data_IF_982704563043
#
_entry.id   IF_982704563043
#
_cell.length_a   1.000
_cell.length_b   1.000
_cell.length_c   1.000
_cell.angle_alpha   90.00
_cell.angle_beta   90.00
_cell.angle_gamma   90.00
#
_symmetry.space_group_name_H-M   'P 1'
#
loop_
_entity.id
_entity.type
_entity.pdbx_description
1 polymer ?
#
# COMPACT_ATOMS: atom_id res chain seq x y z
N UNK A 1 -18.22 23.50 -20.42
CA UNK A 1 -16.96 22.78 -19.56
C UNK A 1 -17.56 22.68 -18.51
N UNK A 2 -17.60 21.54 -18.19
CA UNK A 2 -17.55 21.63 -16.25
C UNK A 2 -16.32 21.12 -14.92
N UNK A 3 -16.49 22.08 -14.10
CA UNK A 3 -15.46 21.65 -14.08
C UNK A 3 -15.57 21.26 -12.49
N UNK A 4 -14.81 20.07 -12.97
CA UNK A 4 -14.16 19.11 -11.73
C UNK A 4 -13.56 19.97 -10.69
N UNK A 5 -14.06 19.37 -9.84
CA UNK A 5 -12.90 20.13 -8.05
C UNK A 5 -11.42 19.61 -8.71
N UNK A 6 -10.89 19.78 -8.97
CA UNK A 6 -9.54 19.73 -9.09
C UNK A 6 -9.01 20.44 -7.74
N UNK A 7 -8.55 19.50 -6.64
CA UNK A 7 -8.10 20.18 -5.83
C UNK A 7 -6.80 21.31 -6.35
N UNK A 8 -6.53 21.99 -5.65
CA UNK A 8 -5.90 23.14 -6.34
C UNK A 8 -4.35 23.10 -5.42
N UNK A 9 -3.60 21.52 -5.85
CA UNK A 9 -2.28 21.16 -5.41
C UNK A 9 -1.14 21.87 -6.84
N UNK A 10 -0.41 22.50 -6.31
CA UNK A 10 0.71 23.42 -7.32
C UNK A 10 1.37 22.43 -8.01
N UNK A 11 1.47 20.88 -7.35
CA UNK A 11 2.29 20.24 -8.22
C UNK A 11 1.31 19.25 -8.90
N UNK A 12 -0.30 19.55 -9.34
CA UNK A 12 -1.27 18.75 -10.24
C UNK A 12 -0.87 19.79 -11.46
N UNK A 13 -0.24 21.11 -11.81
CA UNK A 13 -0.05 21.95 -13.25
C UNK A 13 0.92 21.93 -12.95
N UNK A 14 1.53 20.49 -13.55
CA UNK A 14 3.24 20.61 -14.19
C UNK A 14 2.70 20.26 -15.84
N UNK A 15 3.83 21.22 -16.78
CA UNK A 15 3.69 21.19 -18.24
C UNK A 15 3.79 19.59 -18.02
N UNK A 16 4.93 19.06 -17.56
CA UNK A 16 5.63 17.45 -17.91
C UNK A 16 5.02 16.32 -17.29
N UNK A 17 4.19 16.38 -16.20
CA UNK A 17 3.60 15.51 -15.71
C UNK A 17 2.36 16.22 -14.86
N UNK A 18 1.28 15.96 -15.99
CA UNK A 18 -0.28 16.91 -15.12
C UNK A 18 -0.86 15.33 -14.97
N UNK A 19 -0.26 15.88 -13.42
CA UNK A 19 -1.60 14.71 -12.45
C UNK A 19 -3.03 15.25 -12.40
N UNK A 20 -3.61 14.36 -11.73
CA UNK A 20 -5.04 14.25 -11.32
C UNK A 20 -5.38 13.61 -9.96
N UNK A 21 -5.77 14.28 -8.92
CA UNK A 21 -5.85 14.05 -7.45
C UNK A 21 -7.71 13.41 -7.60
N UNK A 22 -8.24 12.65 -7.37
CA UNK A 22 -9.50 11.96 -7.04
C UNK A 22 -9.61 11.34 -5.93
N UNK A 23 -10.95 11.21 -5.33
CA UNK A 23 -11.33 10.27 -4.49
C UNK A 23 -11.55 9.16 -5.29
N UNK A 24 -11.42 7.94 -4.47
CA UNK A 24 -11.90 6.53 -5.06
C UNK A 24 -12.98 6.38 -4.78
N UNK A 25 -14.15 7.05 -5.77
CA UNK A 25 -15.75 7.00 -5.25
C UNK A 25 -16.41 5.99 -6.12
N UNK A 26 -15.27 4.89 -6.48
CA UNK A 26 -15.53 3.27 -7.03
C UNK A 26 -15.69 2.17 -6.17
N UNK A 27 -14.51 2.24 -5.43
CA UNK A 27 -14.46 1.26 -4.35
C UNK A 27 -14.95 1.98 -2.66
N UNK A 28 -15.03 1.34 -1.60
CA UNK A 28 -15.44 1.52 -0.76
C UNK A 28 -14.41 1.92 0.25
N UNK A 29 -13.08 2.38 -0.68
CA UNK A 29 -11.93 2.45 0.31
C UNK A 29 -11.56 3.79 0.71
N UNK A 30 -10.80 4.10 1.91
CA UNK A 30 -10.64 5.20 2.21
C UNK A 30 -9.28 5.91 1.52
N UNK A 31 -9.23 6.02 0.23
CA UNK A 31 -7.65 6.36 -0.39
C UNK A 31 -8.16 7.31 -1.09
N UNK A 32 -7.02 7.93 -1.69
CA UNK A 32 -7.31 9.19 -2.80
C UNK A 32 -6.40 8.69 -4.37
N UNK A 33 -6.85 9.17 -5.29
CA UNK A 33 -5.92 7.74 -6.79
C UNK A 33 -5.36 9.51 -7.35
N UNK A 34 -4.37 9.46 -7.01
CA UNK A 34 -3.09 9.99 -7.71
C UNK A 34 -2.78 9.68 -9.11
N UNK A 35 -3.43 10.09 -10.36
CA UNK A 35 -3.02 9.64 -11.63
C UNK A 35 -2.52 10.33 -12.51
N UNK A 36 -1.82 9.76 -13.59
CA UNK A 36 -1.43 10.84 -14.44
C UNK A 36 -2.40 10.53 -16.03
N UNK A 37 -2.78 12.31 -15.96
CA UNK A 37 -3.42 12.40 -17.49
C UNK A 37 -2.40 12.31 -18.41
N UNK A 38 -1.50 11.99 -18.90
CA UNK A 38 -0.61 11.95 -19.60
C UNK A 38 -0.78 10.24 -20.41
N UNK A 39 -1.27 9.68 -21.38
CA UNK A 39 -1.07 8.12 -21.69
C UNK A 39 -0.22 7.57 -22.24
N UNK A 40 0.32 8.00 -21.84
CA UNK A 40 2.15 7.61 -22.94
C UNK A 40 2.42 6.71 -20.89
N UNK A 41 2.42 7.50 -20.13
CA UNK A 41 2.84 6.95 -18.74
C UNK A 41 1.28 6.38 -18.23
N UNK A 42 1.70 4.82 -18.45
CA UNK A 42 1.31 3.50 -17.86
C UNK A 42 1.24 2.76 -16.63
N UNK A 43 2.98 2.70 -15.77
CA UNK A 43 3.10 2.02 -15.30
C UNK A 43 4.38 3.19 -14.26
N UNK A 44 4.42 3.13 -13.22
CA UNK A 44 5.94 3.21 -12.05
C UNK A 44 7.07 3.38 -12.59
N UNK A 45 6.87 2.66 -14.31
CA UNK A 45 8.63 1.97 -14.75
C UNK A 45 8.71 3.41 -15.58
N UNK A 46 7.71 3.63 -16.39
CA UNK A 46 7.23 4.44 -17.13
C UNK A 46 7.96 6.11 -16.66
N UNK A 47 7.67 6.39 -15.40
CA UNK A 47 7.68 8.09 -14.90
C UNK A 47 9.28 7.53 -15.26
N UNK A 48 9.91 8.85 -14.87
CA UNK A 48 11.25 9.60 -14.47
C UNK A 48 11.14 9.65 -12.99
N UNK A 49 12.75 9.39 -12.81
CA UNK A 49 12.91 10.64 -11.17
C UNK A 49 12.41 11.09 -10.84
N UNK A 50 11.98 12.60 -11.43
CA UNK A 50 11.56 13.63 -11.39
C UNK A 50 10.26 13.44 -11.32
N UNK A 51 9.43 13.04 -12.11
CA UNK A 51 8.03 12.64 -12.15
C UNK A 51 7.54 11.83 -10.80
N UNK A 52 8.30 10.47 -10.28
CA UNK A 52 8.21 9.58 -9.09
C UNK A 52 8.70 10.93 -7.75
N UNK A 53 9.22 11.85 -7.87
CA UNK A 53 9.67 12.51 -7.15
C UNK A 53 8.40 13.17 -7.09
N UNK A 54 7.70 13.90 -7.83
CA UNK A 54 6.24 15.22 -7.93
C UNK A 54 5.23 14.22 -7.13
N UNK A 55 5.17 12.66 -7.53
CA UNK A 55 4.29 11.88 -6.89
C UNK A 55 4.17 11.96 -5.40
N UNK A 56 5.58 11.33 -4.76
CA UNK A 56 5.73 11.56 -3.41
C UNK A 56 5.44 12.87 -2.79
N UNK A 57 5.76 14.14 -3.71
CA UNK A 57 5.57 15.21 -3.35
C UNK A 57 3.94 15.55 -2.74
N UNK A 58 3.44 14.94 -4.07
CA UNK A 58 2.07 15.59 -4.10
C UNK A 58 1.32 14.39 -2.78
N UNK A 59 1.59 13.35 -2.39
CA UNK A 59 1.07 12.33 -1.72
C UNK A 59 1.57 13.07 -0.26
N UNK A 60 3.03 13.99 0.05
CA UNK A 60 2.85 14.62 1.32
C UNK A 60 2.82 15.84 1.41
N UNK A 61 2.36 16.09 0.36
CA UNK A 61 1.44 17.95 0.12
C UNK A 61 0.80 17.43 0.67
N UNK A 62 -0.46 16.10 0.78
CA UNK A 62 -1.83 16.04 0.56
C UNK A 62 -1.83 15.76 2.71
N UNK A 63 -0.98 14.75 2.58
CA UNK A 63 -1.18 14.43 4.18
C UNK A 63 -0.79 15.45 4.91
N UNK A 64 -0.24 16.61 4.59
CA UNK A 64 -0.24 17.93 5.46
C UNK A 64 -1.09 18.70 5.51
N UNK A 65 -1.69 19.03 3.91
CA UNK A 65 -2.86 19.73 4.14
C UNK A 65 -4.13 19.48 4.90
N UNK A 66 -4.37 17.78 4.64
CA UNK A 66 -5.65 17.05 5.28
C UNK A 66 -5.03 16.54 6.69
N UNK A 67 -4.02 17.13 7.29
CA UNK A 67 -3.65 16.42 8.35
C UNK A 67 -3.77 14.92 8.59
N UNK A 68 -3.78 14.28 7.73
CA UNK A 68 -3.25 12.72 7.95
C UNK A 68 -2.47 12.21 8.06
N UNK A 69 -1.36 12.75 9.63
CA UNK A 69 -0.28 12.14 9.72
C UNK A 69 -0.57 11.17 11.00
N UNK A 70 -2.20 11.14 11.38
CA UNK A 70 -2.82 10.55 12.76
C UNK A 70 -3.82 9.51 11.88
N UNK A 71 -3.25 9.36 10.40
CA UNK A 71 -4.68 8.73 10.19
C UNK A 71 -3.99 7.34 8.82
N UNK A 72 -2.63 6.72 9.40
CA UNK A 72 -2.27 5.93 8.90
C UNK A 72 -1.62 6.31 7.52
N UNK A 73 -1.40 7.49 6.91
CA UNK A 73 -1.05 7.74 5.78
C UNK A 73 -0.12 6.85 5.40
N UNK A 74 -0.19 6.19 3.60
CA UNK A 74 0.30 5.34 2.48
C UNK A 74 0.34 5.90 1.55
N UNK A 75 1.68 5.84 1.09
CA UNK A 75 1.70 5.87 -0.71
C UNK A 75 2.09 4.32 -1.68
N UNK A 76 0.76 3.99 -1.11
CA UNK A 76 0.86 2.54 -2.15
C UNK A 76 0.27 2.86 -3.83
N UNK A 77 1.45 1.82 -4.47
CA UNK A 77 1.98 1.80 -5.87
C UNK A 77 2.40 -0.13 -6.24
N UNK A 78 1.25 0.18 -7.39
CA UNK A 78 1.26 -1.53 -7.56
C UNK A 78 2.40 -1.49 -8.31
N UNK A 79 2.76 -2.79 -8.44
CA UNK A 79 3.81 -3.43 -8.77
C UNK A 79 3.24 -4.49 -9.43
N UNK A 80 3.72 -5.38 -10.62
CA UNK A 80 3.33 -6.58 -11.16
C UNK A 80 1.93 -6.41 -12.15
N UNK A 81 1.36 -7.33 -12.49
CA UNK A 81 0.07 -7.04 -13.29
C UNK A 81 -0.73 -7.07 -12.33
N UNK A 82 -1.32 -5.78 -12.70
CA UNK A 82 -3.14 -5.62 -12.07
C UNK A 82 -4.00 -5.09 -13.20
N UNK A 83 -5.15 -5.21 -12.84
CA UNK A 83 -6.26 -5.39 -13.77
C UNK A 83 -6.43 -3.47 -13.55
N UNK A 84 -6.33 -2.30 -14.92
CA UNK A 84 -5.74 -1.30 -15.34
C UNK A 84 -6.81 -1.03 -16.51
N UNK A 85 -8.23 -0.86 -16.56
CA UNK A 85 -9.32 -0.76 -17.13
C UNK A 85 -8.39 0.74 -18.06
N UNK A 86 -8.04 1.95 -17.76
CA UNK A 86 -7.87 2.76 -17.98
C UNK A 86 -6.45 2.96 -18.66
N UNK A 87 -5.01 2.13 -18.13
CA UNK A 87 -4.01 1.71 -18.78
C UNK A 87 -3.23 2.87 -18.57
N UNK A 88 -3.19 3.56 -17.52
CA UNK A 88 -3.01 5.11 -17.13
C UNK A 88 -2.10 4.86 -15.71
N UNK A 89 -0.94 4.70 -15.48
CA UNK A 89 -0.24 4.85 -14.54
C UNK A 89 -1.40 5.62 -13.28
N UNK A 90 -1.05 5.05 -11.91
CA UNK A 90 -2.17 5.46 -10.94
C UNK A 90 -1.48 5.17 -9.71
N UNK A 91 -1.56 6.05 -8.28
CA UNK A 91 -1.01 5.75 -6.83
C UNK A 91 -2.46 5.75 -6.14
N UNK A 92 -2.51 5.02 -5.07
CA UNK A 92 -3.21 5.41 -3.76
C UNK A 92 -2.62 6.03 -2.80
N UNK A 93 -3.26 7.12 -2.14
CA UNK A 93 -3.03 7.48 -1.22
C UNK A 93 -3.97 6.98 0.15
N UNK A 94 -3.56 5.97 0.68
CA UNK A 94 -4.44 5.28 1.53
C UNK A 94 -4.23 6.13 2.91
N UNK A 95 -5.54 5.97 3.45
CA UNK A 95 -5.57 7.14 4.85
C UNK A 95 -6.83 6.45 5.88
N UNK A 96 -6.81 6.56 7.11
CA UNK A 96 -7.97 6.17 7.93
C UNK A 96 -9.33 6.47 7.09
N UNK A 97 -10.30 5.68 7.95
CA UNK A 97 -11.69 5.70 7.43
C UNK A 97 -12.40 7.09 7.71
N UNK A 98 -12.29 7.42 9.02
CA UNK A 98 -13.21 8.99 9.42
C UNK A 98 -12.63 10.11 9.01
N UNK A 99 -11.53 9.91 9.02
CA UNK A 99 -10.43 11.44 8.45
C UNK A 99 -10.95 11.37 6.73
N UNK A 100 -10.95 10.70 6.21
CA UNK A 100 -11.25 10.40 4.58
C UNK A 100 -12.90 10.88 4.57
N UNK A 101 -13.42 10.35 5.66
CA UNK A 101 -15.40 10.95 5.11
C UNK A 101 -15.40 12.06 5.71
N UNK A 102 -14.61 12.83 6.57
CA UNK A 102 -14.78 14.02 7.03
C UNK A 102 -14.52 14.85 5.95
N UNK A 103 -13.09 14.46 5.10
CA UNK A 103 -12.29 15.69 4.51
C UNK A 103 -13.71 15.65 2.89
N UNK A 104 -14.56 14.15 2.96
CA UNK A 104 -14.92 14.10 1.31
C UNK A 104 -16.59 14.57 2.29
N UNK A 105 -17.05 14.78 3.10
CA UNK A 105 -18.30 15.26 3.54
C UNK A 105 -18.24 16.95 3.88
N UNK A 106 -16.68 17.20 3.98
CA UNK A 106 -16.22 19.33 3.77
C UNK A 106 -16.69 19.85 2.19
N UNK A 107 -16.05 18.15 1.37
CA UNK A 107 -16.21 18.83 -0.01
C UNK A 107 -17.17 18.29 -0.75
N UNK A 108 -18.35 17.95 0.12
CA UNK A 108 -19.62 16.75 -0.98
C UNK A 108 -20.00 18.11 -1.86
N UNK A 109 -19.77 18.93 -1.83
CA UNK A 109 -20.97 20.17 -2.81
C UNK A 109 -19.79 20.20 -3.85
N UNK A 110 -18.87 19.95 -3.97
CA UNK A 110 -18.02 20.06 -5.32
C UNK A 110 -18.10 19.01 -6.03
N UNK A 111 -19.38 17.50 -5.66
CA UNK A 111 -19.03 16.75 -6.62
C UNK A 111 -20.54 16.69 -7.79
N UNK A 112 -20.57 17.00 -8.83
CA UNK A 112 -21.64 17.05 -9.42
C UNK A 112 -22.78 15.73 -9.59
N UNK A 113 -21.98 14.25 -9.32
CA UNK A 113 -22.70 13.54 -9.59
C UNK A 113 -21.56 12.36 -8.14
N UNK A 114 -22.42 12.68 -7.23
CA UNK A 114 -22.20 11.77 -5.79
C UNK A 114 -23.18 10.13 -6.43
N UNK A 115 -22.08 9.18 -6.82
CA UNK A 115 -22.75 7.79 -7.10
C UNK A 115 -22.54 7.65 -5.71
N UNK A 116 -24.79 7.83 -5.89
CA UNK A 116 -25.78 7.43 -5.19
C UNK A 116 -25.52 5.74 -4.16
N UNK A 117 -24.64 5.12 -5.37
CA UNK A 117 -24.26 3.05 -5.14
C UNK A 117 -23.41 3.01 -3.66
N UNK A 118 -22.31 4.21 -3.30
CA UNK A 118 -21.25 4.14 -2.36
C UNK A 118 -21.72 5.34 -1.34
N UNK A 119 -22.62 4.44 -0.12
CA UNK A 119 -22.73 5.43 1.24
C UNK A 119 -21.91 5.36 1.83
N UNK A 120 -21.43 6.71 2.60
CA UNK A 120 -20.42 6.85 3.65
C UNK A 120 -20.47 5.37 4.61
N UNK A 121 -21.71 4.67 4.92
CA UNK A 121 -21.40 3.52 5.65
C UNK A 121 -20.76 2.20 5.16
N UNK A 122 -21.14 2.19 3.72
CA UNK A 122 -19.85 1.27 3.02
C UNK A 122 -18.50 1.31 3.12
N UNK A 123 -18.18 2.54 2.99
CA UNK A 123 -16.58 2.97 2.78
C UNK A 123 -16.12 2.94 4.65
N UNK A 124 -17.15 3.26 5.71
CA UNK A 124 -17.27 2.99 6.99
C UNK A 124 -17.04 1.38 7.26
N UNK A 125 -17.75 0.58 6.47
CA UNK A 125 -17.48 -0.50 7.12
C UNK A 125 -16.51 -1.36 6.15
N UNK A 126 -15.77 -0.79 5.27
CA UNK A 126 -14.11 -1.21 4.61
C UNK A 126 -12.98 -1.23 5.97
N UNK A 127 -12.20 -2.01 5.86
CA UNK A 127 -12.40 -3.62 4.85
C UNK A 127 -13.55 -4.49 5.88
N UNK A 128 -14.55 -5.04 4.73
CA UNK A 128 -15.29 -6.41 5.39
C UNK A 128 -15.62 -7.22 4.10
N UNK A 129 -14.46 -8.05 3.56
CA UNK A 129 -14.62 -8.78 2.38
C UNK A 129 -14.53 -9.95 3.08
N UNK A 130 -15.08 -10.69 4.01
CA UNK A 130 -15.15 -11.95 4.25
C UNK A 130 -14.95 -13.28 3.33
N UNK A 131 -15.49 -12.98 2.34
CA UNK A 131 -15.41 -13.63 0.77
C UNK A 131 -13.58 -14.15 0.55
N UNK A 132 -13.17 -12.80 0.49
CA UNK A 132 -11.67 -12.49 0.15
C UNK A 132 -10.77 -13.23 0.92
N UNK A 133 -11.02 -13.00 2.52
CA UNK A 133 -10.52 -13.66 3.33
C UNK A 133 -10.55 -15.38 3.06
N UNK A 134 -11.72 -15.65 3.06
CA UNK A 134 -12.12 -17.36 3.07
C UNK A 134 -11.14 -17.96 1.49
N UNK A 135 -11.27 -17.06 0.57
CA UNK A 135 -10.17 -17.60 -0.28
C UNK A 135 -8.66 -17.59 -0.13
N UNK A 136 -8.24 -16.76 0.53
CA UNK A 136 -6.68 -16.85 1.24
C UNK A 136 -6.51 -17.84 2.08
N UNK A 137 -7.55 -17.99 3.14
CA UNK A 137 -7.25 -18.97 4.18
C UNK A 137 -7.49 -20.00 3.33
N UNK A 138 -8.57 -20.74 2.03
CA UNK A 138 -8.58 -21.85 1.68
C UNK A 138 -7.36 -22.38 0.94
N UNK A 139 -6.61 -21.41 0.34
CA UNK A 139 -5.12 -21.02 -0.61
C UNK A 139 -3.86 -21.57 0.19
N UNK A 140 -3.50 -21.10 1.70
CA UNK A 140 -2.86 -21.29 2.46
C UNK A 140 -2.95 -22.92 3.45
N UNK A 141 -4.62 -23.12 3.65
CA UNK A 141 -5.00 -24.71 3.67
C UNK A 141 -4.68 -25.81 2.64
N UNK A 142 -4.38 -25.57 1.38
CA UNK A 142 -3.60 -26.33 0.56
C UNK A 142 -2.34 -26.22 0.45
N UNK A 143 -1.60 -25.35 0.76
CA UNK A 143 -0.17 -25.29 1.05
C UNK A 143 -0.16 -26.28 2.42
N UNK A 144 -0.52 -26.23 3.03
CA UNK A 144 -0.25 -26.78 4.25
C UNK A 144 -0.56 -28.26 4.43
N UNK A 145 -1.42 -28.89 2.93
CA UNK A 145 -1.84 -30.19 3.17
C UNK A 145 -0.49 -30.76 2.43
N UNK A 146 -0.09 -30.07 0.99
CA UNK A 146 0.71 -30.65 -0.10
C UNK A 146 1.82 -30.85 1.39
N UNK A 147 2.28 -29.28 1.83
CA UNK A 147 3.84 -29.41 2.01
C UNK A 147 3.62 -29.71 4.09
N UNK A 148 3.23 -30.25 4.25
CA UNK A 148 2.87 -30.75 5.90
C UNK A 148 3.14 -29.19 6.88
N UNK A 149 2.86 -29.16 7.73
CA UNK A 149 3.22 -28.44 8.91
C UNK A 149 5.01 -27.92 9.11
N UNK A 150 5.34 -26.98 9.03
CA UNK A 150 6.84 -26.97 9.38
C UNK A 150 6.92 -26.74 10.13
N UNK A 151 8.20 -27.74 11.26
CA UNK A 151 8.57 -27.53 12.47
C UNK A 151 8.98 -26.45 13.03
N UNK A 152 8.25 -26.04 14.05
CA UNK A 152 8.75 -24.96 14.59
C UNK A 152 10.36 -24.95 14.88
N UNK A 153 11.45 -24.03 13.84
CA UNK A 153 12.65 -23.65 13.90
C UNK A 153 13.02 -22.47 15.29
N UNK A 154 14.19 -22.46 15.69
CA UNK A 154 14.01 -21.52 17.08
C UNK A 154 14.76 -20.52 15.75
N UNK A 155 14.69 -19.97 14.98
CA UNK A 155 16.18 -19.08 14.10
C UNK A 155 14.51 -17.91 13.79
N UNK A 156 13.99 -17.12 14.18
CA UNK A 156 13.67 -16.06 13.38
C UNK A 156 14.65 -14.91 12.91
N UNK A 157 15.44 -15.18 11.98
CA UNK A 157 16.23 -14.12 11.47
C UNK A 157 15.75 -12.99 10.86
N UNK A 158 15.73 -11.76 11.77
CA UNK A 158 16.05 -10.29 11.10
C UNK A 158 16.94 -10.59 10.10
N UNK A 159 16.09 -10.43 8.65
CA UNK A 159 16.70 -10.64 7.36
C UNK A 159 17.46 -9.07 7.53
N UNK A 160 18.55 -9.10 7.50
CA UNK A 160 19.10 -7.22 6.60
C UNK A 160 19.21 -7.49 4.87
N UNK A 161 18.39 -6.34 4.34
CA UNK A 161 19.20 -6.18 2.43
C UNK A 161 19.63 -4.72 2.84
N UNK A 162 20.80 -4.98 2.61
CA UNK A 162 21.84 -3.23 1.98
C UNK A 162 21.46 -2.87 3.61
N UNK A 163 20.87 -1.58 3.47
CA UNK A 163 20.91 -0.55 4.84
C UNK A 163 18.90 -0.69 5.45
N UNK A 164 18.61 -1.62 5.12
CA UNK A 164 17.59 -1.77 5.65
C UNK A 164 17.09 -3.10 6.25
N UNK A 165 16.68 -3.32 7.31
CA UNK A 165 15.71 -4.14 7.98
C UNK A 165 14.52 -5.29 7.23
N UNK A 166 14.54 -6.31 7.48
CA UNK A 166 13.47 -6.62 6.98
C UNK A 166 12.48 -6.90 8.47
N UNK A 167 11.33 -6.37 8.11
CA UNK A 167 10.42 -7.00 9.26
C UNK A 167 9.45 -7.70 8.40
N UNK A 168 8.21 -9.40 9.27
CA UNK A 168 7.53 -9.87 8.95
C UNK A 168 5.87 -9.12 9.82
N UNK A 169 5.05 -8.93 9.45
CA UNK A 169 3.93 -8.58 9.61
C UNK A 169 3.69 -9.59 10.47
N UNK A 170 2.89 -9.54 11.75
CA UNK A 170 2.62 -10.58 12.87
C UNK A 170 1.56 -11.36 12.44
N UNK A 171 0.22 -10.63 11.45
CA UNK A 171 -1.03 -11.13 11.29
C UNK A 171 -1.13 -10.68 9.99
N UNK A 172 -0.23 -9.80 9.15
CA UNK A 172 -0.78 -9.50 7.55
C UNK A 172 0.41 -10.09 6.53
N UNK A 173 0.22 -10.29 5.35
CA UNK A 173 0.68 -11.03 4.67
C UNK A 173 2.00 -9.18 3.79
N UNK A 174 2.63 -8.99 4.88
CA UNK A 174 3.11 -7.90 4.22
C UNK A 174 4.59 -7.96 5.48
N UNK A 175 5.68 -7.33 4.20
CA UNK A 175 6.80 -7.89 4.26
C UNK A 175 7.79 -6.05 4.19
N UNK A 176 7.67 -5.83 5.92
CA UNK A 176 7.94 -3.95 6.20
C UNK A 176 9.72 -4.02 6.17
N UNK A 177 10.30 -2.43 5.86
CA UNK A 177 11.41 -2.01 5.71
C UNK A 177 11.64 -0.99 6.74
N UNK A 178 12.37 -1.50 7.34
CA UNK A 178 13.05 -0.15 8.61
C UNK A 178 14.45 0.46 8.78
N UNK A 179 14.33 1.25 9.07
CA UNK A 179 16.14 1.67 9.35
C UNK A 179 16.75 2.42 10.17
N UNK A 180 18.19 2.51 11.03
CA UNK A 180 17.84 3.14 12.12
C UNK A 180 17.10 4.62 11.73
N UNK A 181 16.69 4.81 13.60
CA UNK A 181 15.97 6.08 13.70
C UNK A 181 16.87 7.43 12.80
N UNK A 182 18.15 7.42 12.91
CA UNK A 182 19.10 8.27 12.48
C UNK A 182 19.21 8.31 11.09
N UNK A 183 18.82 7.47 10.56
CA UNK A 183 18.80 7.43 8.85
C UNK A 183 17.58 7.50 8.21
N UNK A 184 15.83 7.45 9.04
CA UNK A 184 15.40 8.13 8.96
C UNK A 184 15.09 9.40 7.53
N UNK A 185 14.40 8.51 6.19
CA UNK A 185 14.26 9.84 5.22
C UNK A 185 13.44 11.44 6.06
N UNK A 186 13.61 12.26 5.99
CA UNK A 186 13.01 13.54 5.91
C UNK A 186 11.65 13.85 5.07
N UNK A 187 10.48 14.09 5.63
CA UNK A 187 9.37 13.78 5.31
C UNK A 187 9.21 15.13 3.86
N UNK A 188 10.58 16.55 3.95
CA UNK A 188 10.61 16.76 3.03
C UNK A 188 11.57 16.83 1.96
N UNK A 189 12.36 15.64 2.31
CA UNK A 189 13.62 15.26 0.90
C UNK A 189 12.68 13.91 0.42
N UNK A 190 12.33 14.29 -0.88
CA UNK A 190 11.37 13.49 -1.72
C UNK A 190 12.77 12.44 -2.54
N UNK A 191 13.80 13.15 -1.84
CA UNK A 191 14.88 12.07 -3.03
C UNK A 191 14.93 10.88 -2.33
N UNK A 192 15.54 10.93 -1.14
CA UNK A 192 15.60 10.44 0.15
C UNK A 192 14.52 9.38 -0.02
N UNK A 193 12.89 9.68 -0.24
CA UNK A 193 11.78 8.86 0.02
C UNK A 193 11.82 7.75 -1.16
N UNK A 194 12.01 8.65 -2.62
CA UNK A 194 12.42 7.52 -3.85
C UNK A 194 13.07 6.64 -3.80
N UNK A 195 14.54 6.71 -3.02
CA UNK A 195 15.19 5.85 -3.27
C UNK A 195 14.92 4.93 -1.87
N UNK A 196 14.10 4.43 -1.22
CA UNK A 196 13.52 4.11 -0.42
C UNK A 196 12.61 2.79 -1.06
N UNK A 197 11.28 4.02 -1.90
CA UNK A 197 10.41 3.19 -2.54
C UNK A 197 11.16 2.37 -3.78
N UNK A 198 12.40 2.67 -4.63
CA UNK A 198 12.98 2.53 -5.82
C UNK A 198 13.79 1.06 -4.79
N UNK A 199 13.99 0.93 -4.09
CA UNK A 199 14.30 -0.07 -3.22
C UNK A 199 13.71 -1.43 -3.05
N UNK A 200 12.26 -0.85 -2.54
CA UNK A 200 11.15 -1.24 -2.26
C UNK A 200 10.48 -2.55 -3.61
N UNK A 201 11.05 -1.45 -5.04
CA UNK A 201 9.81 -1.84 -5.69
C UNK A 201 10.72 -2.69 -6.67
N UNK A 202 12.03 -2.67 -6.60
CA UNK A 202 13.06 -3.61 -7.03
C UNK A 202 12.86 -5.33 -6.08
N UNK A 203 13.09 -5.18 -4.74
CA UNK A 203 12.59 -5.64 -4.53
C UNK A 203 11.37 -6.53 -4.91
N UNK A 204 10.15 -6.10 -4.39
CA UNK A 204 9.36 -6.35 -5.07
C UNK A 204 8.60 -7.47 -6.51
N UNK A 205 9.78 -6.73 -7.68
CA UNK A 205 9.62 -7.01 -8.98
C UNK A 205 10.81 -9.02 -8.63
N UNK A 206 11.26 -8.71 -7.77
CA UNK A 206 12.36 -10.19 -7.76
C UNK A 206 11.22 -10.97 -6.93
N UNK A 207 10.08 -10.81 -6.05
CA UNK A 207 9.26 -11.21 -5.41
C UNK A 207 8.42 -11.71 -6.28
N UNK A 208 7.66 -10.86 -6.91
CA UNK A 208 6.70 -11.19 -8.65
C UNK A 208 7.10 -12.28 -9.25
N UNK A 209 8.93 -12.42 -9.57
CA UNK A 209 9.19 -13.39 -10.40
C UNK A 209 9.07 -14.98 -9.81
N UNK A 210 8.98 -15.08 -8.80
CA UNK A 210 8.35 -16.45 -7.49
C UNK A 210 7.55 -17.28 -7.66
N UNK A 211 6.57 -17.01 -8.98
CA UNK A 211 5.81 -17.17 -9.53
C UNK A 211 4.63 -18.32 -8.46
N UNK A 212 3.63 -17.32 -8.30
CA UNK A 212 2.47 -18.34 -7.17
C UNK A 212 1.29 -18.74 -8.51
N UNK A 213 0.40 -19.30 -8.48
CA UNK A 213 -0.64 -19.82 -9.34
C UNK A 213 -1.40 -19.16 -9.20
N UNK A 214 -2.06 -17.95 -9.63
CA UNK A 214 -2.90 -17.20 -9.45
C UNK A 214 -3.48 -16.37 -10.24
N UNK A 215 -4.47 -15.46 -11.06
CA UNK A 215 -4.60 -14.10 -11.67
C UNK A 215 -4.04 -12.87 -11.70
N UNK A 216 -3.70 -12.65 -10.53
CA UNK A 216 -2.80 -11.74 -9.97
C UNK A 216 -1.59 -12.13 -9.16
N UNK A 217 -0.57 -11.39 -9.83
CA UNK A 217 0.61 -11.85 -10.34
C UNK A 217 1.30 -9.99 -9.35
N UNK A 218 1.01 -9.19 -8.55
CA UNK A 218 1.07 -7.77 -7.97
C UNK A 218 1.25 -7.83 -6.98
N UNK A 219 1.85 -7.07 -6.40
CA UNK A 219 2.09 -6.32 -4.99
C UNK A 219 1.90 -5.19 -4.91
N UNK A 220 1.25 -4.41 -3.83
CA UNK A 220 1.50 -3.19 -3.59
C UNK A 220 2.87 -2.66 -2.79
N UNK A 221 3.10 -1.84 -3.15
CA UNK A 221 4.56 -1.44 -2.71
C UNK A 221 4.04 -0.03 -2.15
N UNK A 222 4.12 -0.12 -0.55
CA UNK A 222 3.56 1.05 0.02
C UNK A 222 4.75 1.84 0.93
N UNK A 223 4.81 3.40 0.73
CA UNK A 223 5.76 4.09 1.35
C UNK A 223 4.96 4.36 2.60
N UNK A 224 5.19 4.86 3.50
CA UNK A 224 5.35 5.21 4.93
C UNK A 224 5.30 6.68 4.88
N UNK A 225 3.98 7.55 5.52
CA UNK A 225 4.06 8.95 5.19
C UNK A 225 4.04 9.37 6.19
N UNK A 226 3.48 8.81 7.56
CA UNK A 226 2.81 9.48 8.84
C UNK A 226 3.89 8.92 10.13
N UNK A 227 4.96 8.02 9.52
CA UNK A 227 6.06 7.61 10.71
C UNK A 227 5.51 6.69 11.59
N UNK A 228 4.22 6.22 11.25
CA UNK A 228 4.01 4.75 12.30
C UNK A 228 4.23 3.76 11.99
N UNK A 229 4.61 2.91 13.25
CA UNK A 229 4.68 1.61 13.37
C UNK A 229 3.88 0.65 12.28
N UNK A 230 2.44 0.99 11.89
CA UNK A 230 1.58 0.36 10.92
C UNK A 230 1.36 -1.49 11.32
N UNK A 231 1.69 -1.53 12.74
CA UNK A 231 1.48 -2.81 13.36
C UNK A 231 2.25 -3.46 13.59
N UNK A 232 3.47 -3.27 12.62
CA UNK A 232 4.91 -4.06 12.99
C UNK A 232 5.39 -4.13 14.20
N UNK A 233 5.89 -4.77 14.18
CA UNK A 233 6.95 -5.27 15.32
C UNK A 233 8.25 -4.06 15.32
N UNK A 234 8.16 -2.98 15.42
CA UNK A 234 9.32 -2.14 15.18
C UNK A 234 10.06 -1.79 16.75
N UNK A 235 11.15 -1.58 16.91
CA UNK A 235 12.41 -1.70 18.06
C UNK A 235 12.53 -0.29 17.88
N UNK A 236 12.61 0.49 19.12
CA UNK A 236 12.59 1.90 19.59
C UNK A 236 13.61 2.58 18.84
N UNK A 237 14.68 1.82 18.34
CA UNK A 237 15.76 2.40 17.78
C UNK A 237 15.25 3.18 16.11
N UNK A 238 14.49 2.11 15.77
CA UNK A 238 13.97 2.13 14.30
C UNK A 238 12.97 2.67 13.93
N UNK A 239 12.51 3.17 12.55
CA UNK A 239 11.58 3.29 11.94
C UNK A 239 11.18 3.11 10.87
N UNK A 240 10.12 2.44 10.41
CA UNK A 240 9.56 1.81 9.66
C UNK A 240 9.23 2.66 8.34
N UNK A 241 9.96 2.80 7.31
CA UNK A 241 10.01 3.22 5.79
C UNK A 241 8.74 3.06 5.09
N UNK A 242 8.60 1.79 4.81
CA UNK A 242 7.98 1.62 3.82
C UNK A 242 7.19 -0.39 4.40
N UNK A 243 6.54 -0.90 3.25
CA UNK A 243 5.95 -2.31 3.05
C UNK A 243 5.84 -2.43 2.05
N UNK A 244 5.92 -3.81 1.86
CA UNK A 244 4.99 -4.21 0.30
C UNK A 244 3.86 -5.01 1.09
N UNK A 245 2.95 -5.72 0.66
CA UNK A 245 1.96 -6.34 0.50
C UNK A 245 1.63 -6.86 -0.32
N UNK A 246 1.65 -8.22 0.05
CA UNK A 246 1.66 -9.61 -1.50
C UNK A 246 0.64 -10.37 -0.89
N UNK A 247 -0.03 -11.94 -1.23
CA UNK A 247 -1.43 -12.25 -0.81
C UNK A 247 -0.39 -13.19 0.26
N UNK A 248 -2.11 -13.50 0.65
CA UNK A 248 -2.04 -14.69 2.15
C UNK A 248 -1.25 -15.75 1.83
N UNK A 249 -1.23 -16.40 0.37
CA UNK A 249 -0.69 -17.57 0.21
C UNK A 249 0.80 -17.36 -0.11
N UNK A 250 1.23 -16.51 -0.60
CA UNK A 250 2.54 -16.16 -1.19
C UNK A 250 3.49 -15.60 -0.11
N UNK A 251 2.98 -14.72 0.85
CA UNK A 251 3.54 -14.77 2.34
C UNK A 251 3.77 -15.64 3.14
N UNK A 252 2.81 -16.47 3.41
CA UNK A 252 2.59 -17.92 3.83
C UNK A 252 4.09 -18.52 3.59
N UNK A 253 4.24 -18.95 1.77
CA UNK A 253 4.82 -20.01 1.44
C UNK A 253 6.34 -19.17 0.82
N UNK A 254 6.47 -17.55 0.97
CA UNK A 254 8.22 -17.68 0.44
C UNK A 254 8.43 -16.53 1.90
N UNK A 255 7.66 -16.27 2.38
CA UNK A 255 8.00 -14.76 3.50
C UNK A 255 8.26 -15.19 4.62
N UNK A 256 6.62 -15.77 5.52
CA UNK A 256 6.82 -16.40 6.98
C UNK A 256 8.25 -17.21 6.97
N UNK A 257 8.73 -16.76 8.20
CA UNK A 257 10.03 -17.77 8.78
C UNK A 257 8.70 -19.24 9.14
N UNK A 258 9.72 -19.89 8.92
CA UNK A 258 9.16 -21.46 9.26
C UNK A 258 8.55 -21.71 10.34
N UNK A 259 9.42 -20.79 11.46
CA UNK A 259 8.98 -21.14 13.04
C UNK A 259 7.49 -20.15 13.27
N UNK A 260 7.71 -18.96 12.55
CA UNK A 260 6.10 -18.06 12.61
C UNK A 260 5.02 -18.66 11.76
N UNK A 261 4.67 -19.28 10.69
CA UNK A 261 3.94 -19.90 9.59
C UNK A 261 2.91 -20.24 10.47
N UNK A 262 3.04 -21.19 11.11
CA UNK A 262 1.71 -21.11 12.11
C UNK A 262 0.89 -20.46 13.24
N UNK A 263 1.63 -19.22 13.98
CA UNK A 263 1.44 -18.18 14.59
C UNK A 263 0.90 -17.54 13.92
N UNK A 264 1.90 -17.21 12.82
CA UNK A 264 1.20 -15.53 11.82
C UNK A 264 0.02 -16.33 11.24
N UNK A 265 -0.60 -17.65 10.84
CA UNK A 265 -1.87 -18.05 10.38
C UNK A 265 -3.07 -18.13 10.77
N UNK A 266 -2.48 -18.48 12.57
CA UNK A 266 -3.45 -18.32 13.30
C UNK A 266 -3.93 -17.26 13.24
N UNK A 267 -3.32 -16.28 14.04
CA UNK A 267 -3.23 -14.48 14.01
C UNK A 267 -3.99 -13.97 12.32
N UNK A 268 -3.32 -14.74 11.82
CA UNK A 268 -4.21 -14.06 10.52
C UNK A 268 -5.92 -14.46 9.84
N UNK A 269 -5.76 -15.68 10.79
CA UNK A 269 -7.58 -15.92 10.95
C UNK A 269 -8.24 -15.40 11.37
N UNK A 270 -8.12 -14.93 12.54
CA UNK A 270 -8.60 -13.98 13.41
C UNK A 270 -8.24 -12.61 13.29
N UNK A 271 -7.26 -11.66 12.87
CA UNK A 271 -7.66 -10.36 12.58
C UNK A 271 -7.15 -9.97 11.34
N UNK A 272 -6.94 -10.67 10.48
CA UNK A 272 -7.46 -9.98 9.07
C UNK A 272 -8.55 -10.03 8.35
N UNK A 273 -8.88 -9.20 7.49
CA UNK A 273 -10.03 -8.57 6.95
C UNK A 273 -10.21 -9.61 5.69
N UNK A 274 -8.67 -10.08 4.87
CA UNK A 274 -8.23 -10.65 3.98
C UNK A 274 -7.55 -9.41 2.98
N UNK A 275 -7.47 -9.91 1.78
CA UNK A 275 -6.09 -8.90 1.41
C UNK A 275 -6.43 -7.55 1.10
N UNK A 276 -5.78 -6.42 1.18
CA UNK A 276 -5.83 -5.32 2.30
C UNK A 276 -7.02 -4.83 2.74
N UNK A 277 -6.99 -4.59 4.33
CA UNK A 277 -7.23 -3.87 4.80
C UNK A 277 -7.32 -2.05 4.40
N UNK A 278 -6.74 -1.82 3.39
CA UNK A 278 -7.07 -0.66 2.73
C UNK A 278 -7.61 -0.53 1.33
#
# INVERSE_FOLDING_TARGET
MQKTPVFQFKLLNDANLKLKVNFDCYTARPHFVIASENPSKKTYEALSDDEKKKVIGLALQMVTIYELSESRAILSQHSGSWYNPNHNYHAHLCVANERYLEILGDNSNEFEAWPEKLSYEKIREYPNRKDKKAKEVQAINEIIQIEGLPEPTEEAHKVTKGIYDVLFHPSEPRVGFAVENSKKPANDDCSALLDVQKFMMNYAAEINGLGVNGDYQGCHVCLVLDGQKHDFKVADSMCLVGFIEVSGAKFYEHFCPDGEKKPWFESFIDKSCGYSPW
#
